data_IF_407103538741
#
_entry.id   IF_407103538741
#
_cell.length_a   1.000
_cell.length_b   1.000
_cell.length_c   1.000
_cell.angle_alpha   90.00
_cell.angle_beta   90.00
_cell.angle_gamma   90.00
#
_symmetry.space_group_name_H-M   'P 1'
#
loop_
_entity.id
_entity.type
_entity.pdbx_description
1 polymer ?
#
# COMPACT_ATOMS: atom_id res chain seq x y z
N UNK A 1 8.12 6.95 -21.88
CA UNK A 1 6.50 7.51 -21.62
C UNK A 1 6.32 7.46 -20.33
N UNK A 2 5.99 8.24 -19.50
CA UNK A 2 5.47 8.68 -18.15
C UNK A 2 4.35 6.98 -17.84
N UNK A 3 4.52 6.15 -16.60
CA UNK A 3 3.29 5.72 -16.30
C UNK A 3 1.84 6.48 -16.42
N UNK A 4 1.06 5.99 -16.30
CA UNK A 4 -0.05 6.17 -15.87
C UNK A 4 -0.57 5.83 -14.60
N UNK A 5 -1.66 7.04 -13.10
CA UNK A 5 -1.86 6.63 -12.41
C UNK A 5 -2.62 5.20 -12.27
N UNK A 6 -3.27 5.18 -13.05
CA UNK A 6 -4.16 3.96 -13.33
C UNK A 6 -3.29 2.19 -13.64
N UNK A 7 -1.91 2.70 -14.49
CA UNK A 7 -0.76 1.94 -14.63
C UNK A 7 -0.13 1.17 -13.29
N UNK A 8 0.51 2.27 -12.62
CA UNK A 8 0.39 2.27 -11.34
C UNK A 8 -0.30 1.39 -9.99
N UNK A 9 -1.48 1.93 -10.15
CA UNK A 9 -2.19 1.18 -8.89
C UNK A 9 -2.78 0.00 -9.51
N UNK A 10 -2.47 -0.46 -10.61
CA UNK A 10 -2.56 -2.09 -11.59
C UNK A 10 -1.09 -2.70 -10.54
N UNK A 11 -0.31 -2.32 -10.96
CA UNK A 11 0.77 -2.65 -10.24
C UNK A 11 1.28 -2.71 -8.66
N UNK A 12 1.28 -2.21 -8.07
CA UNK A 12 1.22 -2.19 -6.81
C UNK A 12 -0.27 -2.84 -6.17
N UNK A 13 -1.25 -2.78 -6.69
CA UNK A 13 -2.51 -4.31 -6.42
C UNK A 13 -2.00 -5.35 -6.53
N UNK A 14 -1.22 -5.26 -7.64
CA UNK A 14 -0.96 -6.79 -8.42
C UNK A 14 -0.07 -7.44 -7.49
N UNK A 15 1.19 -6.58 -6.86
CA UNK A 15 2.03 -7.02 -6.04
C UNK A 15 1.40 -7.50 -4.89
N UNK A 16 0.70 -6.83 -4.34
CA UNK A 16 0.02 -7.14 -3.24
C UNK A 16 -1.04 -8.08 -2.92
N UNK A 17 -1.56 -8.42 -4.46
CA UNK A 17 -2.15 -9.72 -4.33
C UNK A 17 -0.85 -10.87 -4.44
N UNK A 18 -0.22 -10.75 -5.69
CA UNK A 18 1.18 -11.93 -5.74
C UNK A 18 1.61 -12.24 -4.30
N UNK A 19 1.56 -11.28 -3.38
CA UNK A 19 2.12 -11.63 -1.96
C UNK A 19 1.42 -12.95 -1.59
N UNK A 20 0.20 -13.04 -1.56
CA UNK A 20 -0.81 -14.31 -1.23
C UNK A 20 -0.39 -13.96 0.22
N UNK A 21 -0.84 -13.01 1.20
CA UNK A 21 -0.27 -13.04 2.30
C UNK A 21 -2.05 -13.69 3.51
N UNK A 22 -2.93 -14.36 2.93
CA UNK A 22 -4.10 -14.91 3.26
C UNK A 22 -4.90 -13.79 3.95
N UNK A 23 -4.64 -12.71 3.78
CA UNK A 23 -5.52 -11.56 4.43
C UNK A 23 -7.11 -11.30 3.25
N UNK A 24 -7.78 -10.99 3.54
CA UNK A 24 -9.07 -10.08 2.92
C UNK A 24 -8.66 -9.21 2.58
N UNK A 25 -8.88 -8.59 1.23
CA UNK A 25 -8.73 -6.98 0.76
C UNK A 25 -9.29 -6.50 0.44
N UNK A 26 -9.95 -5.16 0.90
CA UNK A 26 -11.18 -4.26 0.79
C UNK A 26 -10.44 -3.11 -0.49
N UNK A 27 -10.40 -3.73 -1.38
CA UNK A 27 -10.22 -2.86 -3.20
C UNK A 27 -10.82 -1.57 -3.04
N UNK A 28 -9.86 -0.43 -3.21
CA UNK A 28 -10.62 0.65 -3.60
C UNK A 28 -11.99 0.90 -4.11
N UNK A 29 -12.68 1.41 -3.89
CA UNK A 29 -14.06 1.82 -4.47
C UNK A 29 -14.83 0.57 -5.05
N UNK A 30 -14.48 -0.74 -3.81
CA UNK A 30 -15.54 -1.75 -3.89
C UNK A 30 -16.44 -1.98 -2.86
N UNK A 31 -17.36 -2.97 -2.88
CA UNK A 31 -17.93 -3.31 -1.97
C UNK A 31 -17.68 -4.38 -1.21
N UNK A 32 -17.03 -4.25 0.53
CA UNK A 32 -16.50 -5.05 1.44
C UNK A 32 -17.18 -5.16 2.78
N UNK A 33 -17.42 -6.53 3.26
CA UNK A 33 -18.10 -6.50 4.05
C UNK A 33 -16.89 -7.41 5.38
N UNK A 34 -16.23 -6.16 6.30
CA UNK A 34 -15.34 -6.93 7.00
C UNK A 34 -15.31 -7.91 7.73
N UNK A 35 -14.98 -9.26 8.02
CA UNK A 35 -14.61 -10.26 8.71
C UNK A 35 -15.25 -10.24 10.13
N UNK A 36 -15.94 -11.11 10.61
CA UNK A 36 -16.31 -10.80 12.12
C UNK A 36 -15.17 -10.76 12.93
N UNK A 37 -14.30 -12.09 12.35
CA UNK A 37 -13.25 -11.77 12.85
C UNK A 37 -11.71 -12.33 11.79
N UNK A 38 -10.67 -11.99 12.93
CA UNK A 38 -9.58 -11.91 11.80
C UNK A 38 -8.92 -10.38 11.36
N UNK A 39 -8.16 -10.21 10.70
CA UNK A 39 -7.05 -8.79 10.04
C UNK A 39 -8.06 -8.87 8.49
N UNK A 40 -8.27 -7.71 8.17
CA UNK A 40 -8.29 -7.43 6.75
C UNK A 40 -7.59 -6.30 6.31
N UNK A 41 -6.93 -6.07 5.15
CA UNK A 41 -6.01 -4.78 4.77
C UNK A 41 -7.02 -3.90 3.59
N UNK A 42 -6.28 -2.81 3.82
CA UNK A 42 -7.50 -1.37 2.95
C UNK A 42 -6.63 -0.72 2.33
N UNK A 43 -5.89 -0.98 1.26
CA UNK A 43 -5.18 -0.35 0.43
C UNK A 43 -5.48 0.40 -0.70
N UNK A 44 -4.15 1.80 -0.75
CA UNK A 44 -5.22 2.94 -1.56
C UNK A 44 -4.02 3.48 -1.88
N UNK A 45 -3.52 3.93 -3.58
CA UNK A 45 -2.50 4.82 -3.75
C UNK A 45 -2.83 6.31 -3.21
N UNK A 46 -2.24 7.27 -2.94
CA UNK A 46 -1.96 8.52 -3.04
C UNK A 46 -0.60 8.84 -3.98
N UNK A 47 -1.21 8.94 -5.23
CA UNK A 47 -0.01 10.24 -5.94
C UNK A 47 0.56 11.54 -5.41
N UNK A 48 1.28 11.54 -5.61
CA UNK A 48 2.21 12.98 -5.48
C UNK A 48 2.80 13.91 -6.74
N UNK A 49 3.17 14.71 -6.71
CA UNK A 49 3.22 15.53 -7.59
C UNK A 49 4.64 14.93 -8.64
N UNK A 50 4.32 14.82 -9.56
CA UNK A 50 5.46 13.83 -10.48
C UNK A 50 7.06 15.17 -10.72
N UNK A 51 7.94 14.64 -10.51
CA UNK A 51 9.08 15.22 -10.95
C UNK A 51 9.42 15.28 -12.50
N UNK A 52 9.78 16.55 -13.40
CA UNK A 52 9.87 16.61 -14.76
C UNK A 52 10.98 16.41 -15.17
N UNK A 53 11.27 15.42 -15.83
CA UNK A 53 12.80 15.08 -16.18
C UNK A 53 13.10 15.83 -17.80
N UNK A 54 12.67 17.15 -17.96
CA UNK A 54 12.76 18.41 -18.72
C UNK A 54 11.83 19.15 -18.52
N UNK A 55 12.64 20.01 -20.21
CA UNK A 55 11.16 21.49 -20.15
C UNK A 55 10.48 21.11 -20.86
N UNK A 56 10.56 20.06 -22.07
CA UNK A 56 9.35 19.80 -23.16
C UNK A 56 7.97 19.05 -22.84
N UNK A 57 7.24 19.67 -23.04
CA UNK A 57 5.94 18.47 -22.56
C UNK A 57 5.86 16.82 -22.98
N UNK A 58 6.87 16.75 -24.34
CA UNK A 58 7.04 15.35 -24.04
C UNK A 58 8.09 14.55 -23.74
N UNK A 59 8.84 15.13 -22.43
CA UNK A 59 9.58 14.43 -21.34
C UNK A 59 8.99 14.04 -20.43
N UNK A 60 9.65 13.45 -20.04
CA UNK A 60 9.08 12.01 -19.10
C UNK A 60 9.17 12.62 -17.69
N UNK A 61 8.12 12.56 -16.97
CA UNK A 61 8.11 12.59 -15.95
C UNK A 61 8.10 11.61 -14.72
N UNK A 62 9.15 11.79 -13.69
CA UNK A 62 8.84 10.42 -13.01
C UNK A 62 8.19 10.58 -12.12
N UNK A 63 7.20 9.80 -11.68
CA UNK A 63 5.96 9.51 -10.92
C UNK A 63 6.91 9.51 -9.18
N UNK A 64 5.48 9.76 -8.41
CA UNK A 64 6.41 9.52 -7.18
C UNK A 64 4.96 9.37 -6.59
N UNK A 65 4.93 8.81 -5.05
CA UNK A 65 3.76 9.01 -4.42
C UNK A 65 4.05 8.06 -3.31
N UNK A 66 2.90 7.71 -2.41
CA UNK A 66 2.94 6.67 -1.65
C UNK A 66 1.74 5.83 -1.90
N UNK A 67 1.78 4.42 -1.09
CA UNK A 67 1.03 3.02 -1.14
C UNK A 67 0.90 2.98 -0.21
N UNK A 68 -0.11 3.30 0.94
CA UNK A 68 -0.85 2.84 1.92
C UNK A 68 -1.78 1.99 2.09
N UNK A 69 -1.02 0.93 2.75
CA UNK A 69 -1.99 -0.23 2.94
C UNK A 69 -2.71 0.01 4.35
N UNK A 70 -3.51 0.26 5.00
CA UNK A 70 -4.87 -0.33 6.15
C UNK A 70 -4.37 -1.39 6.63
N UNK A 71 -4.03 -1.93 7.90
CA UNK A 71 -4.05 -2.94 8.24
C UNK A 71 -5.08 -2.96 9.62
N UNK A 72 -6.18 -3.64 9.66
CA UNK A 72 -7.40 -3.52 10.04
C UNK A 72 -8.01 -5.02 11.23
N UNK A 73 -8.21 -4.60 12.27
CA UNK A 73 -9.02 -5.59 13.47
C UNK A 73 -10.18 -5.87 14.22
N UNK A 74 -10.89 -6.48 14.45
CA UNK A 74 -11.92 -6.31 15.12
C UNK A 74 -11.33 -5.85 16.46
N UNK A 75 -12.37 -4.74 17.56
CA UNK A 75 -11.05 -4.59 18.97
C UNK A 75 -11.80 -5.94 20.05
N UNK A 76 -10.58 -6.20 20.75
CA UNK A 76 -10.70 -7.15 21.80
C UNK A 76 -9.82 -8.50 21.27
N UNK A 77 -9.08 -8.14 20.21
CA UNK A 77 -8.06 -9.72 20.40
C UNK A 77 -6.67 -9.11 20.15
N UNK A 78 -6.37 -8.31 21.11
CA UNK A 78 -5.13 -7.70 21.15
C UNK A 78 -4.17 -7.16 20.00
N UNK A 79 -3.13 -6.78 20.00
CA UNK A 79 -2.39 -5.97 19.06
C UNK A 79 -1.43 -7.09 18.14
N UNK A 80 -0.89 -8.24 18.34
CA UNK A 80 -0.02 -9.02 17.47
C UNK A 80 -0.94 -9.23 16.47
N UNK A 81 -2.11 -9.39 16.15
CA UNK A 81 -2.27 -9.81 14.89
C UNK A 81 -2.03 -8.88 14.20
N UNK A 82 -2.54 -7.62 13.96
CA UNK A 82 -3.00 -6.37 13.56
C UNK A 82 -0.89 -6.14 12.84
N UNK A 83 -0.34 -5.66 13.84
CA UNK A 83 1.64 -6.04 13.98
C UNK A 83 2.04 -7.11 13.19
N UNK A 84 1.66 -8.38 13.39
CA UNK A 84 2.27 -9.45 12.81
C UNK A 84 1.48 -8.99 10.99
N UNK A 85 0.56 -8.63 11.00
CA UNK A 85 0.20 -8.23 9.04
C UNK A 85 0.75 -7.43 8.91
N UNK A 86 0.71 -5.85 9.81
CA UNK A 86 1.65 -5.15 8.95
C UNK A 86 2.82 -5.79 8.48
N UNK A 87 3.67 -6.22 9.27
CA UNK A 87 5.18 -6.75 9.48
C UNK A 87 5.37 -7.55 8.08
N UNK A 88 4.07 -8.40 7.66
CA UNK A 88 3.66 -9.59 6.42
C UNK A 88 3.62 -8.19 5.11
N UNK A 89 2.93 -7.37 5.26
CA UNK A 89 2.57 -6.40 4.42
C UNK A 89 4.42 -5.50 3.60
N UNK A 90 5.07 -4.79 5.09
CA UNK A 90 6.11 -4.28 4.92
C UNK A 90 7.01 -5.29 4.19
N UNK A 91 7.19 -6.24 4.47
CA UNK A 91 8.41 -7.48 3.89
C UNK A 91 8.04 -7.57 2.16
N UNK A 92 6.83 -7.49 1.54
CA UNK A 92 6.41 -7.96 0.23
C UNK A 92 7.15 -6.59 -0.43
N UNK A 93 7.21 -5.34 0.16
CA UNK A 93 7.39 -3.81 -0.37
C UNK A 93 8.52 -3.43 0.28
N UNK A 94 9.98 -4.49 0.37
CA UNK A 94 11.73 -4.24 0.36
C UNK A 94 11.84 -2.95 -0.71
N UNK A 95 12.70 -2.01 0.13
CA UNK A 95 13.59 -0.73 -0.68
C UNK A 95 14.10 -1.43 -1.78
N UNK A 96 14.17 -0.64 -2.78
CA UNK A 96 14.22 -0.93 -3.99
C UNK A 96 13.98 -1.59 -4.99
N UNK A 97 13.06 -2.42 -4.46
CA UNK A 97 11.83 -3.57 -4.77
C UNK A 97 11.20 -2.91 -6.64
N UNK A 98 11.43 -3.37 -7.34
CA UNK A 98 11.06 -3.11 -8.90
C UNK A 98 9.27 -3.73 -8.68
N UNK A 99 7.66 -2.74 -9.19
CA UNK A 99 7.11 -2.97 -9.34
C UNK A 99 6.64 -2.83 -10.57
N UNK A 100 6.68 -4.33 -11.50
CA UNK A 100 6.10 -4.53 -12.72
C UNK A 100 7.47 -3.28 -13.28
N UNK A 101 8.36 -3.10 -13.10
CA UNK A 101 8.97 -2.21 -14.31
C UNK A 101 8.27 -0.65 -14.42
N UNK A 102 7.34 -0.44 -13.52
CA UNK A 102 6.97 1.06 -13.54
C UNK A 102 7.40 1.75 -12.42
N UNK A 103 7.25 0.86 -11.01
CA UNK A 103 7.98 2.15 -10.25
C UNK A 103 8.89 1.18 -9.19
N UNK A 104 9.36 1.93 -8.27
CA UNK A 104 10.19 1.25 -7.08
C UNK A 104 9.82 1.27 -6.15
N UNK A 105 10.23 0.85 -5.18
CA UNK A 105 9.90 1.30 -3.73
C UNK A 105 11.25 1.92 -3.20
N UNK A 106 10.88 3.31 -2.89
CA UNK A 106 11.90 4.47 -2.83
C UNK A 106 12.77 4.27 -1.45
N UNK A 107 11.78 3.84 -0.56
CA UNK A 107 12.45 3.64 1.17
C UNK A 107 11.56 2.41 1.48
N UNK A 108 12.03 1.92 2.64
CA UNK A 108 11.74 0.83 3.59
C UNK A 108 10.68 1.35 4.09
N UNK A 109 9.30 0.48 3.98
CA UNK A 109 7.96 0.70 4.72
C UNK A 109 8.13 0.67 5.85
N UNK A 110 7.05 1.58 5.93
CA UNK A 110 7.28 2.22 7.62
C UNK A 110 5.78 2.02 8.32
N UNK A 111 5.66 2.12 9.80
CA UNK A 111 4.48 2.24 10.00
C UNK A 111 3.99 2.68 11.24
N UNK A 112 3.16 3.52 11.69
CA UNK A 112 2.92 4.05 13.13
C UNK A 112 2.55 3.19 14.44
N UNK A 113 1.97 3.47 15.24
CA UNK A 113 1.61 3.21 16.24
C UNK A 113 0.04 2.56 16.33
N UNK A 114 -0.24 1.74 16.90
CA UNK A 114 -1.50 1.00 16.31
C UNK A 114 -2.75 1.97 16.86
N UNK A 115 -3.57 2.67 16.05
CA UNK A 115 -4.87 3.11 16.26
C UNK A 115 -5.82 2.72 17.17
N UNK A 116 -6.00 2.58 17.98
CA UNK A 116 -7.56 1.91 18.99
C UNK A 116 -8.58 3.24 18.34
N UNK A 117 -10.29 2.37 17.95
CA UNK A 117 -11.02 2.86 17.95
C UNK A 117 -12.27 1.83 18.40
N UNK A 118 -13.52 2.57 18.40
CA UNK A 118 -14.32 1.63 18.91
C UNK A 118 -14.95 0.59 17.85
N UNK A 119 -14.80 0.45 16.80
CA UNK A 119 -14.86 -0.59 15.96
C UNK A 119 -13.94 -0.70 15.38
N UNK A 120 -12.78 -0.65 15.55
CA UNK A 120 -11.28 -1.50 15.10
C UNK A 120 -10.06 -0.65 15.47
N UNK A 121 -9.16 -1.97 15.32
CA UNK A 121 -7.40 -1.57 15.66
C UNK A 121 -7.36 -1.74 14.14
N UNK A 122 -6.07 0.33 14.18
CA UNK A 122 -5.49 0.13 12.29
C UNK A 122 -3.96 0.22 12.82
N UNK A 123 -2.96 -0.24 11.58
CA UNK A 123 -2.30 0.25 11.48
C UNK A 123 -2.05 0.46 9.99
N UNK A 124 -1.42 1.44 10.29
CA UNK A 124 -0.98 2.20 8.49
C UNK A 124 0.39 1.88 8.17
N UNK A 125 0.24 1.12 7.03
CA UNK A 125 1.33 0.93 6.27
C UNK A 125 1.93 1.68 5.06
N UNK A 126 2.76 2.68 5.24
CA UNK A 126 3.30 4.04 4.41
C UNK A 126 4.81 3.49 3.35
N UNK A 127 3.95 3.17 2.30
CA UNK A 127 5.13 2.39 1.44
C UNK A 127 5.48 3.56 0.15
N UNK A 128 6.47 4.35 -0.04
CA UNK A 128 7.15 5.56 -0.61
C UNK A 128 6.88 4.78 -1.81
N UNK A 129 6.54 5.19 -3.32
CA UNK A 129 7.35 4.83 -4.44
C UNK A 129 8.03 5.57 -5.34
N UNK A 130 8.99 5.83 -5.99
CA UNK A 130 9.04 6.58 -7.26
C UNK A 130 9.48 5.90 -8.65
N UNK A 131 9.57 6.90 -9.78
CA UNK A 131 9.82 5.66 -10.56
C UNK A 131 11.15 5.71 -11.20
#
# INVERSE_FOLDING_TARGET
MTPTNTAIATALFSQLTAAALGYPIAWPGTDFMPPATGVWLEPMVMPNTGIDNGLAATDTTIPQGIFQVGVFDRPGRGVLAVNRAADDVKASFLKNATITGLVRVQRNPYSFEIQPDADRLSVIVTIPYTG
#
